data_IF_689551182972
#
_entry.id   IF_689551182972
#
_cell.length_a   1.000
_cell.length_b   1.000
_cell.length_c   1.000
_cell.angle_alpha   90.00
_cell.angle_beta   90.00
_cell.angle_gamma   90.00
#
_symmetry.space_group_name_H-M   'P 1'
#
loop_
_entity.id
_entity.type
_entity.pdbx_description
1 polymer ?
#
# COMPACT_ATOMS: atom_id res chain seq x y z
N UNK A 1 29.31 15.29 13.76
CA UNK A 1 28.84 14.77 12.96
C UNK A 1 27.03 13.87 13.65
N UNK A 2 26.13 13.81 12.40
CA UNK A 2 25.07 13.25 12.91
C UNK A 2 25.05 11.98 12.50
N UNK A 3 25.01 11.03 13.24
CA UNK A 3 24.68 9.55 12.90
C UNK A 3 23.36 8.91 12.97
N UNK A 4 23.22 8.12 11.75
CA UNK A 4 22.19 7.70 11.07
C UNK A 4 21.93 6.02 11.07
N UNK A 5 21.12 5.52 11.81
CA UNK A 5 20.71 4.27 11.63
C UNK A 5 19.31 3.83 10.90
N UNK A 6 19.75 3.34 9.70
CA UNK A 6 18.74 2.83 9.00
C UNK A 6 18.14 1.44 9.18
N UNK A 7 17.60 1.14 10.41
CA UNK A 7 17.44 -0.30 10.85
C UNK A 7 16.91 -1.55 9.67
N UNK A 8 16.04 -0.44 8.66
CA UNK A 8 15.15 -1.63 8.00
C UNK A 8 15.38 -1.66 6.70
N UNK A 9 16.59 -0.80 6.57
CA UNK A 9 17.24 -0.89 4.85
C UNK A 9 16.79 0.71 4.69
N UNK A 10 17.77 1.35 3.68
CA UNK A 10 17.38 2.52 2.84
C UNK A 10 17.97 2.38 1.42
N UNK A 11 17.62 2.74 0.44
CA UNK A 11 17.96 2.83 -0.73
C UNK A 11 19.67 3.21 -1.31
N UNK A 12 20.46 2.72 -2.51
CA UNK A 12 21.87 3.51 -2.39
C UNK A 12 21.75 4.47 -2.54
N UNK A 13 20.95 5.04 -2.84
CA UNK A 13 20.42 6.53 -3.42
C UNK A 13 20.58 7.84 -2.50
N UNK A 14 19.74 7.04 -1.31
CA UNK A 14 19.51 7.70 -0.17
C UNK A 14 20.65 7.43 0.69
N UNK A 15 21.25 6.54 1.01
CA UNK A 15 22.86 6.58 1.64
C UNK A 15 23.78 7.70 0.45
N UNK A 16 23.97 7.97 0.00
CA UNK A 16 24.65 8.64 -1.03
C UNK A 16 24.16 10.14 -0.82
N UNK A 17 22.55 10.53 -0.63
CA UNK A 17 22.23 11.62 -0.69
C UNK A 17 23.04 12.23 1.34
N UNK A 18 22.53 10.88 2.05
CA UNK A 18 22.68 11.47 3.15
C UNK A 18 24.46 11.56 3.43
N UNK A 19 25.33 10.63 3.03
CA UNK A 19 26.64 10.94 2.93
C UNK A 19 27.30 12.09 2.74
N UNK A 20 26.39 13.01 1.10
CA UNK A 20 27.07 13.99 0.34
C UNK A 20 26.68 15.22 1.41
N UNK A 21 25.67 15.02 2.55
CA UNK A 21 25.18 15.77 3.30
C UNK A 21 26.25 16.16 4.51
N UNK A 22 27.40 14.49 4.79
CA UNK A 22 28.11 14.73 5.59
C UNK A 22 27.88 14.29 7.08
N UNK A 23 26.91 13.43 7.02
CA UNK A 23 26.02 12.45 8.24
C UNK A 23 26.84 10.77 7.88
N UNK A 24 26.94 10.57 8.93
CA UNK A 24 27.40 8.68 9.23
C UNK A 24 26.27 8.13 9.21
N UNK A 25 26.61 6.91 8.35
CA UNK A 25 25.13 6.07 7.86
C UNK A 25 25.46 4.82 8.01
N UNK A 26 24.83 4.09 8.83
CA UNK A 26 24.55 2.32 8.82
C UNK A 26 23.93 1.98 8.51
N UNK A 27 23.54 1.07 8.09
CA UNK A 27 22.55 0.09 7.18
C UNK A 27 22.25 -1.57 8.17
N UNK A 28 22.90 -1.27 8.91
CA UNK A 28 23.49 -3.18 9.85
C UNK A 28 21.49 -3.28 10.46
N UNK A 29 21.24 -3.72 10.08
CA UNK A 29 20.27 -4.88 10.76
C UNK A 29 20.35 -5.27 12.18
N UNK A 30 19.60 -4.56 13.25
CA UNK A 30 19.64 -4.35 14.77
C UNK A 30 18.23 -5.22 15.12
N UNK A 31 17.83 -6.73 16.04
CA UNK A 31 17.07 -6.79 16.50
C UNK A 31 16.18 -5.91 17.58
N UNK A 32 14.89 -6.25 17.17
CA UNK A 32 14.03 -5.29 18.00
C UNK A 32 14.45 -5.20 19.64
N UNK A 33 14.85 -6.19 20.12
CA UNK A 33 15.22 -6.71 21.29
C UNK A 33 16.84 -5.83 22.26
N UNK A 34 17.72 -5.77 20.59
CA UNK A 34 18.99 -4.89 20.61
C UNK A 34 19.11 -3.63 20.51
N UNK A 35 17.94 -3.10 19.84
CA UNK A 35 18.23 -2.57 18.93
C UNK A 35 18.52 -0.67 20.07
N UNK A 36 18.08 -0.49 21.53
CA UNK A 36 18.17 0.25 22.37
C UNK A 36 19.58 0.72 22.77
N UNK A 37 20.19 -0.95 23.26
CA UNK A 37 21.51 -1.16 23.43
C UNK A 37 22.52 -0.25 22.57
N UNK A 38 22.09 -0.49 20.75
CA UNK A 38 23.15 -0.33 19.76
C UNK A 38 22.73 0.96 19.40
N UNK A 39 21.69 1.57 19.57
CA UNK A 39 21.19 3.21 19.73
C UNK A 39 22.42 4.27 20.27
N UNK A 40 21.62 3.59 21.81
CA UNK A 40 22.59 4.14 23.18
C UNK A 40 24.23 4.12 22.86
N UNK A 41 24.67 3.02 22.96
CA UNK A 41 26.39 2.50 22.63
C UNK A 41 27.09 3.74 21.66
N UNK A 42 26.43 3.50 20.29
CA UNK A 42 26.56 4.15 19.14
C UNK A 42 25.94 5.73 18.92
N UNK A 43 25.28 5.80 19.95
CA UNK A 43 25.14 7.92 19.93
C UNK A 43 24.14 7.54 18.81
N UNK A 44 23.20 7.14 18.46
CA UNK A 44 22.82 7.13 17.21
C UNK A 44 21.79 8.76 17.20
N UNK A 45 21.40 9.55 16.25
CA UNK A 45 20.86 10.89 16.57
C UNK A 45 19.74 10.59 15.51
N UNK A 46 19.56 9.48 14.02
CA UNK A 46 18.59 9.49 13.69
C UNK A 46 18.33 7.86 13.38
N UNK A 47 16.56 7.60 13.75
CA UNK A 47 16.40 6.07 13.19
C UNK A 47 15.48 6.23 11.91
N UNK A 48 15.92 5.40 10.92
CA UNK A 48 15.45 5.49 9.79
C UNK A 48 14.50 3.91 9.95
N UNK A 49 13.26 3.59 9.87
CA UNK A 49 12.84 2.75 10.12
C UNK A 49 11.46 2.32 8.63
N UNK A 50 11.59 1.00 8.89
CA UNK A 50 9.91 0.73 7.69
C UNK A 50 8.91 0.07 8.54
N UNK A 51 8.57 -1.73 8.16
CA UNK A 51 7.51 -1.80 8.72
C UNK A 51 7.76 -2.88 9.81
N UNK A 52 9.34 -3.52 9.80
CA UNK A 52 9.58 -4.33 10.38
C UNK A 52 9.90 -3.92 12.21
N UNK A 53 10.62 -2.50 12.00
CA UNK A 53 10.74 -2.06 13.18
C UNK A 53 10.09 -1.48 14.18
N UNK A 54 9.61 -1.86 14.96
CA UNK A 54 8.52 -0.89 16.57
C UNK A 54 9.52 0.57 16.83
N UNK A 55 8.63 1.32 16.61
CA UNK A 55 9.46 2.61 17.95
C UNK A 55 8.21 3.22 18.88
N UNK A 56 7.92 2.51 19.79
CA UNK A 56 7.63 2.34 20.94
C UNK A 56 7.86 3.37 22.23
N UNK A 57 6.96 3.45 23.35
CA UNK A 57 7.29 4.42 24.51
C UNK A 57 8.64 4.29 25.07
N UNK A 58 8.57 2.94 25.39
CA UNK A 58 10.04 2.44 25.96
C UNK A 58 11.04 2.70 25.64
N UNK A 59 11.28 2.53 23.98
CA UNK A 59 12.60 2.95 22.84
C UNK A 59 12.88 4.40 23.41
N UNK A 60 11.84 5.16 22.97
CA UNK A 60 11.86 6.40 23.00
C UNK A 60 12.08 7.42 24.11
N UNK A 61 12.10 6.46 25.30
CA UNK A 61 12.10 6.97 26.63
C UNK A 61 13.69 6.79 26.80
N UNK A 62 13.80 5.10 26.42
CA UNK A 62 15.61 4.96 26.56
C UNK A 62 16.59 5.75 25.86
N UNK A 63 16.44 5.99 24.68
CA UNK A 63 17.49 6.41 23.74
C UNK A 63 17.72 7.72 23.67
N UNK A 64 17.92 8.78 24.40
CA UNK A 64 17.92 9.77 24.47
C UNK A 64 18.87 11.01 23.63
N UNK A 65 19.64 10.42 22.70
CA UNK A 65 20.66 10.53 21.70
C UNK A 65 19.28 10.86 20.53
N UNK A 66 18.31 10.43 19.93
CA UNK A 66 17.96 10.86 19.07
C UNK A 66 16.95 11.78 19.02
N UNK A 67 17.14 12.36 17.70
CA UNK A 67 16.36 13.48 17.32
C UNK A 67 15.40 13.19 16.76
N UNK A 68 15.13 12.48 15.42
CA UNK A 68 14.24 12.38 14.42
C UNK A 68 14.22 11.12 14.42
N UNK A 69 13.18 10.69 13.93
CA UNK A 69 12.88 8.90 13.84
C UNK A 69 11.87 9.05 12.32
N UNK A 70 12.34 8.69 11.51
CA UNK A 70 11.91 8.83 10.07
C UNK A 70 11.26 7.32 9.60
N UNK A 71 10.12 7.42 8.97
CA UNK A 71 9.49 6.23 8.40
C UNK A 71 9.84 6.27 6.91
N UNK A 72 10.16 5.57 6.71
CA UNK A 72 10.50 5.30 4.66
C UNK A 72 9.49 4.47 4.06
N UNK A 73 8.17 5.71 4.31
CA UNK A 73 6.05 5.13 3.50
C UNK A 73 5.77 6.06 4.15
N UNK A 74 4.62 5.76 3.95
CA UNK A 74 3.20 6.31 4.25
C UNK A 74 2.84 6.39 5.81
N UNK A 75 2.16 4.98 5.84
CA UNK A 75 1.91 4.66 6.88
C UNK A 75 2.74 4.85 8.11
N UNK A 76 2.53 5.51 9.47
CA UNK A 76 3.48 5.53 10.84
C UNK A 76 3.35 4.21 12.17
N UNK A 77 1.94 3.08 11.66
CA UNK A 77 1.49 2.71 12.77
C UNK A 77 2.32 1.90 13.53
N UNK A 78 3.62 1.64 13.35
CA UNK A 78 4.58 0.99 14.18
C UNK A 78 5.44 2.02 14.95
N UNK A 79 5.21 3.13 14.94
CA UNK A 79 5.88 4.44 15.47
C UNK A 79 4.75 4.99 17.02
N UNK A 80 4.86 5.45 17.91
CA UNK A 80 4.07 6.18 19.11
C UNK A 80 4.28 7.61 18.21
N UNK A 81 4.16 8.19 17.26
CA UNK A 81 4.00 9.41 16.31
C UNK A 81 3.64 10.42 17.82
N UNK A 82 2.98 10.83 18.52
CA UNK A 82 2.37 11.86 18.89
C UNK A 82 3.10 11.82 20.59
N UNK A 83 3.78 10.89 20.96
CA UNK A 83 4.46 10.50 22.22
C UNK A 83 5.85 10.67 21.64
N UNK A 84 6.58 10.65 20.55
CA UNK A 84 7.53 11.17 20.31
C UNK A 84 7.65 12.88 20.13
N UNK A 85 6.91 12.77 19.28
CA UNK A 85 6.72 14.71 19.31
C UNK A 85 6.48 14.99 20.74
N UNK A 86 5.45 15.06 21.59
CA UNK A 86 5.74 15.24 22.69
C UNK A 86 6.96 15.65 23.84
N UNK A 87 8.09 14.26 23.34
CA UNK A 87 9.25 14.41 23.75
C UNK A 87 10.30 15.12 23.08
N UNK A 88 9.69 15.78 22.02
CA UNK A 88 10.70 17.21 20.93
C UNK A 88 11.65 16.17 19.86
N UNK A 89 10.64 14.72 19.51
CA UNK A 89 11.42 14.06 18.29
C UNK A 89 11.24 14.62 17.54
N UNK A 90 11.70 15.17 16.51
CA UNK A 90 10.84 14.93 14.79
C UNK A 90 10.46 13.73 14.44
N UNK A 91 9.03 13.49 13.58
CA UNK A 91 8.79 12.62 13.36
C UNK A 91 8.52 12.69 11.75
N UNK A 92 9.15 12.26 10.83
CA UNK A 92 9.03 12.43 9.09
C UNK A 92 8.84 10.99 8.38
N UNK A 93 8.32 11.54 7.46
CA UNK A 93 7.63 9.96 6.66
C UNK A 93 7.81 10.23 5.13
N UNK A 94 7.67 9.79 4.39
CA UNK A 94 7.44 9.66 2.88
C UNK A 94 5.95 9.91 1.62
N UNK A 95 5.60 10.24 2.61
CA UNK A 95 3.70 10.19 1.89
C UNK A 95 3.39 9.93 0.70
N UNK A 96 4.25 10.99 -0.20
CA UNK A 96 4.47 10.51 -2.10
C UNK A 96 5.07 9.85 -2.61
N UNK A 97 5.72 9.06 -1.63
CA UNK A 97 7.05 8.52 -2.63
C UNK A 97 6.73 7.57 -3.48
N UNK A 98 5.90 6.68 -2.72
CA UNK A 98 5.50 5.33 -3.13
C UNK A 98 3.64 5.24 -4.06
N UNK A 99 3.52 6.45 -4.00
CA UNK A 99 1.78 6.33 -4.53
C UNK A 99 2.00 5.83 -5.92
N UNK A 100 2.60 6.14 -6.97
CA UNK A 100 2.41 5.28 -8.03
C UNK A 100 2.43 4.18 -8.08
N UNK A 101 3.45 3.92 -7.19
CA UNK A 101 3.98 2.24 -7.00
C UNK A 101 2.69 1.05 -6.31
N UNK A 102 1.97 1.89 -5.54
CA UNK A 102 1.23 1.12 -4.45
C UNK A 102 -0.08 0.89 -5.95
N UNK A 103 -0.41 2.00 -7.13
CA UNK A 103 -1.87 2.31 -7.63
C UNK A 103 -1.35 1.06 -8.68
N UNK A 104 -0.43 1.36 -9.35
CA UNK A 104 0.38 0.12 -10.25
C UNK A 104 -0.01 -1.37 -9.93
N UNK A 105 0.52 -1.55 -8.76
CA UNK A 105 -0.33 -3.02 -7.77
C UNK A 105 -1.15 -3.06 -7.40
N UNK A 106 -2.22 -1.94 -7.50
CA UNK A 106 -4.04 -2.59 -7.65
C UNK A 106 -3.99 -2.71 -9.14
N UNK A 107 -3.93 -2.49 -10.31
CA UNK A 107 -3.93 -2.69 -11.26
C UNK A 107 -3.35 -3.68 -11.57
N UNK A 108 -2.32 -3.96 -11.20
CA UNK A 108 -1.60 -5.86 -11.00
C UNK A 108 -2.68 -6.67 -10.69
N UNK A 109 -2.96 -6.72 -9.41
CA UNK A 109 -4.15 -7.42 -9.16
C UNK A 109 -5.49 -7.38 -9.58
N UNK A 110 -5.61 -6.79 -10.25
CA UNK A 110 -7.18 -5.72 -11.13
C UNK A 110 -6.85 -6.84 -12.25
N UNK A 111 -5.96 -6.99 -13.09
CA UNK A 111 -5.49 -7.40 -14.65
C UNK A 111 -5.51 -8.85 -14.54
N UNK A 112 -4.51 -9.18 -12.88
CA UNK A 112 -4.55 -10.72 -12.59
C UNK A 112 -6.25 -11.35 -12.42
N UNK A 113 -6.60 -10.87 -11.70
CA UNK A 113 -8.29 -11.10 -11.34
C UNK A 113 -9.47 -10.96 -12.79
N UNK A 114 -9.42 -10.07 -13.29
CA UNK A 114 -10.54 -10.36 -14.53
C UNK A 114 -9.51 -11.08 -15.91
N UNK A 115 -8.31 -11.30 -15.56
CA UNK A 115 -8.00 -12.34 -16.31
C UNK A 115 -7.62 -13.50 -16.07
N UNK A 116 -7.86 -14.21 -15.19
CA UNK A 116 -7.69 -15.52 -14.00
C UNK A 116 -5.98 -15.63 -14.16
N UNK A 117 -5.35 -14.70 -14.19
CA UNK A 117 -3.76 -14.61 -14.21
C UNK A 117 -3.20 -15.89 -12.86
N UNK A 118 -3.43 -15.01 -11.92
CA UNK A 118 -2.92 -15.94 -11.04
C UNK A 118 -3.36 -17.03 -10.51
N UNK A 119 -4.60 -17.54 -10.71
CA UNK A 119 -4.71 -19.14 -10.68
C UNK A 119 -4.62 -19.72 -12.40
N UNK A 120 -4.18 -19.18 -13.02
CA UNK A 120 -3.66 -19.80 -14.48
C UNK A 120 -2.11 -19.98 -14.03
N UNK A 121 -1.58 -18.99 -13.55
CA UNK A 121 -0.02 -19.36 -12.96
C UNK A 121 0.10 -20.58 -12.19
N UNK A 122 -0.93 -20.93 -11.29
CA UNK A 122 -1.19 -21.78 -10.17
C UNK A 122 -0.95 -23.54 -10.70
N UNK A 123 -2.45 -23.23 -11.64
CA UNK A 123 -3.09 -24.35 -12.50
C UNK A 123 -1.80 -25.14 -13.27
N UNK A 124 -1.36 -24.25 -14.47
CA UNK A 124 -0.34 -24.26 -15.66
C UNK A 124 0.38 -25.70 -15.12
N UNK A 125 1.96 -25.10 -14.33
CA UNK A 125 2.69 -26.13 -14.07
C UNK A 125 2.32 -27.09 -13.85
N UNK A 126 1.01 -27.25 -12.96
CA UNK A 126 0.41 -29.03 -12.60
C UNK A 126 -0.13 -29.52 -13.66
N UNK A 127 -0.89 -29.13 -14.66
CA UNK A 127 -2.28 -29.77 -14.92
C UNK A 127 -1.78 -29.62 -16.65
N UNK A 128 -1.00 -28.31 -17.25
CA UNK A 128 -0.75 -27.78 -18.38
C UNK A 128 -0.52 -28.85 -19.35
N UNK A 129 -0.08 -29.43 -19.11
CA UNK A 129 0.39 -30.83 -20.32
C UNK A 129 -1.06 -31.79 -20.50
N UNK A 130 -1.57 -32.15 -19.46
CA UNK A 130 -2.78 -33.05 -19.76
C UNK A 130 -4.08 -32.39 -19.76
N UNK A 131 -4.42 -30.88 -19.18
CA UNK A 131 -5.82 -30.66 -19.02
C UNK A 131 -5.19 -29.42 -20.05
N UNK A 132 -4.54 -29.20 -20.86
CA UNK A 132 -4.67 -27.92 -21.82
C UNK A 132 -5.57 -27.16 -22.12
N UNK A 133 -6.54 -28.20 -22.90
CA UNK A 133 -8.46 -27.57 -23.52
C UNK A 133 -9.19 -27.14 -21.91
N UNK A 134 -9.23 -28.14 -20.95
CA UNK A 134 -9.93 -27.78 -19.90
C UNK A 134 -9.85 -26.23 -19.62
N UNK A 135 -8.49 -26.25 -19.47
CA UNK A 135 -7.84 -25.34 -18.16
C UNK A 135 -8.28 -23.94 -19.24
N UNK A 136 -7.78 -23.86 -20.77
CA UNK A 136 -8.31 -23.11 -21.69
C UNK A 136 -9.75 -22.58 -21.55
N UNK A 137 -10.92 -23.78 -21.81
CA UNK A 137 -12.30 -23.62 -21.41
C UNK A 137 -12.62 -23.05 -20.20
N UNK A 138 -11.78 -23.24 -19.10
CA UNK A 138 -12.48 -22.62 -17.72
C UNK A 138 -11.55 -20.99 -17.73
N UNK A 139 -11.09 -20.51 -17.97
CA UNK A 139 -10.04 -19.36 -18.41
C UNK A 139 -10.58 -18.45 -19.45
N UNK A 140 -11.75 -18.83 -20.12
CA UNK A 140 -12.37 -18.06 -21.47
C UNK A 140 -13.09 -17.19 -21.53
N UNK A 141 -13.52 -16.75 -20.22
CA UNK A 141 -14.68 -15.78 -19.11
C UNK A 141 -14.33 -14.47 -18.92
N UNK A 142 -12.35 -14.33 -19.17
CA UNK A 142 -11.90 -13.04 -18.62
C UNK A 142 -13.00 -11.70 -19.54
N UNK A 143 -12.83 -10.81 -18.40
CA UNK A 143 -13.39 -9.20 -18.63
C UNK A 143 -12.28 -8.04 -19.66
N UNK A 144 -12.75 -7.69 -19.98
CA UNK A 144 -11.94 -5.98 -20.47
C UNK A 144 -12.44 -4.91 -19.31
N UNK A 145 -11.21 -4.30 -19.03
CA UNK A 145 -11.39 -2.67 -18.02
C UNK A 145 -12.15 -1.61 -19.25
N UNK A 146 -11.55 -1.21 -20.12
CA UNK A 146 -12.40 -0.04 -20.88
C UNK A 146 -13.70 -0.16 -20.62
N UNK A 147 -14.12 0.54 -20.57
CA UNK A 147 -15.75 0.85 -20.00
C UNK A 147 -15.99 0.44 -18.73
N UNK A 148 -15.63 0.13 -18.14
CA UNK A 148 -15.90 -0.34 -16.42
C UNK A 148 -15.44 0.68 -15.76
N UNK A 149 -16.14 0.72 -14.42
CA UNK A 149 -15.83 1.93 -13.28
C UNK A 149 -15.45 1.10 -12.37
N UNK A 150 -14.44 1.99 -12.09
CA UNK A 150 -13.40 1.84 -10.71
C UNK A 150 -14.08 2.69 -9.55
N UNK A 151 -14.25 1.84 -8.79
CA UNK A 151 -14.45 2.55 -7.45
C UNK A 151 -13.58 2.38 -6.57
N UNK A 152 -13.00 3.92 -6.10
CA UNK A 152 -11.90 4.51 -5.32
C UNK A 152 -12.53 4.89 -3.95
N UNK A 153 -12.22 4.21 -2.81
CA UNK A 153 -12.71 4.36 -1.57
C UNK A 153 -11.79 4.88 -0.95
N UNK A 154 -10.94 6.40 -0.53
CA UNK A 154 -10.22 6.72 -0.19
C UNK A 154 -9.64 7.69 -0.86
N UNK A 155 -9.98 8.92 -1.35
CA UNK A 155 -9.60 9.91 -2.55
C UNK A 155 -8.15 10.76 -2.33
N UNK A 156 -7.20 9.84 -1.27
CA UNK A 156 -5.93 10.50 -0.97
C UNK A 156 -4.56 10.22 -1.98
N UNK A 157 -3.79 10.77 -1.56
CA UNK A 157 -2.30 10.63 -3.29
C UNK A 157 -2.50 9.03 -3.89
N UNK A 158 -2.51 8.32 -3.30
CA UNK A 158 -2.68 6.85 -3.58
C UNK A 158 -3.90 6.46 -4.27
N UNK A 159 -5.27 7.42 -3.95
CA UNK A 159 -6.18 6.77 -4.81
C UNK A 159 -6.51 7.70 -5.87
N UNK A 160 -5.98 8.96 -6.10
CA UNK A 160 -5.68 9.72 -7.39
C UNK A 160 -4.96 9.19 -8.25
N UNK A 161 -3.92 8.53 -7.73
CA UNK A 161 -2.96 7.81 -8.70
C UNK A 161 -3.55 6.68 -8.99
N UNK A 162 -4.29 6.15 -8.82
CA UNK A 162 -5.40 4.62 -9.37
C UNK A 162 -6.56 5.40 -10.23
N UNK A 163 -6.95 6.42 -10.02
CA UNK A 163 -8.09 7.03 -11.03
C UNK A 163 -7.20 7.49 -12.25
N UNK A 164 -6.07 8.49 -12.12
CA UNK A 164 -5.01 8.42 -13.09
C UNK A 164 -4.92 7.18 -13.96
N UNK A 165 -4.40 5.45 -13.32
CA UNK A 165 -4.04 4.75 -14.22
C UNK A 165 -5.74 4.11 -14.79
N UNK A 166 -6.43 4.23 -13.84
CA UNK A 166 -7.99 3.85 -14.51
C UNK A 166 -8.64 5.20 -15.59
N UNK A 167 -8.28 6.38 -15.79
CA UNK A 167 -8.80 7.04 -16.63
C UNK A 167 -7.98 6.88 -17.71
N UNK A 168 -6.62 6.47 -18.10
CA UNK A 168 -5.45 6.72 -18.93
C UNK A 168 -6.22 4.88 -19.46
N UNK A 169 -6.63 4.13 -19.03
CA UNK A 169 -6.87 2.50 -19.96
C UNK A 169 -8.63 2.75 -20.18
N UNK A 170 -9.12 3.96 -19.87
CA UNK A 170 -10.30 3.81 -20.32
C UNK A 170 -11.47 3.44 -19.56
N UNK A 171 -11.59 3.52 -18.47
CA UNK A 171 -12.55 3.08 -17.13
C UNK A 171 -13.02 4.26 -17.39
N UNK A 172 -14.16 4.28 -16.27
CA UNK A 172 -14.74 5.45 -15.68
C UNK A 172 -14.64 5.18 -14.26
N UNK A 173 -14.61 6.67 -13.37
CA UNK A 173 -14.10 6.58 -12.04
C UNK A 173 -15.57 7.12 -11.24
N UNK A 174 -15.11 6.65 -10.21
CA UNK A 174 -16.51 7.01 -9.06
C UNK A 174 -15.86 6.75 -7.51
N UNK A 175 -15.55 8.03 -7.10
CA UNK A 175 -14.63 7.66 -5.78
C UNK A 175 -15.39 8.64 -4.66
N UNK A 176 -14.98 8.15 -3.35
CA UNK A 176 -15.89 8.48 -1.70
C UNK A 176 -14.58 8.91 -1.25
N UNK A 177 -14.51 9.97 -0.64
CA UNK A 177 -13.38 10.50 0.72
C UNK A 177 -14.46 11.78 1.24
N UNK A 178 -14.64 11.50 2.41
CA UNK A 178 -15.24 12.07 3.72
C UNK A 178 -14.97 13.43 3.95
N UNK A 179 -13.54 13.75 3.72
CA UNK A 179 -12.97 15.16 3.44
C UNK A 179 -13.09 16.03 2.61
N UNK A 180 -13.43 15.52 1.60
CA UNK A 180 -13.19 16.52 0.27
C UNK A 180 -14.48 16.46 -0.44
N UNK A 181 -14.87 17.23 -1.06
CA UNK A 181 -16.16 17.31 -1.97
C UNK A 181 -15.59 16.73 -3.78
N UNK A 182 -14.55 17.31 -4.06
CA UNK A 182 -14.01 17.19 -5.26
C UNK A 182 -12.33 17.23 -5.54
N UNK A 183 -11.73 16.34 -6.15
CA UNK A 183 -10.59 16.95 -6.73
C UNK A 183 -10.06 16.95 -8.17
N UNK A 184 -9.08 17.94 -8.50
CA UNK A 184 -8.65 17.39 -10.17
C UNK A 184 -7.60 16.69 -10.39
N UNK A 185 -7.64 15.82 -11.18
CA UNK A 185 -6.63 14.68 -11.17
C UNK A 185 -6.24 14.71 -12.70
N UNK A 186 -4.70 15.04 -12.98
CA UNK A 186 -4.02 15.63 -14.09
C UNK A 186 -3.45 14.58 -14.56
N UNK A 187 -3.64 13.55 -15.78
CA UNK A 187 -3.88 12.59 -16.52
C UNK A 187 -2.28 12.55 -17.41
N UNK A 188 -0.96 12.29 -17.20
CA UNK A 188 -0.06 12.47 -17.94
C UNK A 188 0.08 11.68 -18.85
N UNK A 189 0.16 11.47 -20.40
CA UNK A 189 0.20 10.55 -21.01
C UNK A 189 1.83 10.56 -21.59
N UNK A 190 1.87 9.26 -21.95
CA UNK A 190 3.76 9.42 -22.22
C UNK A 190 4.60 10.05 -23.18
N UNK A 191 3.32 10.54 -23.99
CA UNK A 191 3.98 12.01 -25.01
C UNK A 191 4.59 13.16 -24.31
N UNK A 192 3.77 13.57 -22.74
CA UNK A 192 3.99 14.43 -22.38
C UNK A 192 2.75 15.46 -22.46
N UNK A 193 2.08 15.05 -22.87
CA UNK A 193 0.32 15.52 -23.18
C UNK A 193 -0.61 15.16 -21.97
N UNK A 194 -1.51 16.01 -21.18
CA UNK A 194 -1.91 16.34 -20.13
C UNK A 194 -2.99 16.51 -20.69
N UNK A 195 -4.46 15.90 -19.47
CA UNK A 195 -5.39 15.74 -19.47
C UNK A 195 -5.59 16.33 -18.16
N UNK A 196 -6.61 17.39 -17.56
CA UNK A 196 -7.09 17.28 -16.13
C UNK A 196 -8.18 17.13 -16.49
N UNK A 197 -9.11 16.54 -15.55
CA UNK A 197 -10.01 15.67 -14.92
C UNK A 197 -10.55 15.98 -13.58
N UNK A 198 -11.84 16.92 -13.30
CA UNK A 198 -12.60 16.83 -12.22
C UNK A 198 -13.17 15.52 -11.90
N UNK A 199 -12.98 15.11 -10.61
CA UNK A 199 -13.51 13.94 -10.39
C UNK A 199 -14.67 14.64 -8.74
N UNK A 200 -15.89 14.51 -8.85
CA UNK A 200 -16.62 14.84 -7.85
C UNK A 200 -17.07 13.47 -6.76
N UNK A 201 -16.72 13.85 -5.57
CA UNK A 201 -17.16 12.81 -4.33
C UNK A 201 -18.39 12.54 -4.18
N UNK A 202 -18.74 10.89 -4.79
CA UNK A 202 -20.11 10.17 -4.57
C UNK A 202 -20.14 9.82 -2.77
N UNK A 203 -21.50 9.43 -2.59
CA UNK A 203 -21.37 8.69 -1.37
C UNK A 203 -20.68 7.58 -1.39
N UNK A 204 -20.33 6.88 -0.02
CA UNK A 204 -20.20 5.74 0.30
C UNK A 204 -21.32 4.51 -0.21
N UNK A 205 -22.09 4.78 -0.45
CA UNK A 205 -23.43 3.62 -1.21
C UNK A 205 -23.02 3.66 -2.63
N UNK A 206 -22.58 4.80 -2.89
CA UNK A 206 -23.20 5.05 -4.69
C UNK A 206 -21.94 4.50 -5.14
N UNK A 207 -20.34 4.46 -4.83
CA UNK A 207 -19.78 3.76 -4.96
C UNK A 207 -19.61 2.17 -5.23
N UNK A 208 -19.81 2.09 -4.14
CA UNK A 208 -20.68 0.34 -3.67
C UNK A 208 -21.70 -0.14 -4.75
N UNK A 209 -22.80 0.49 -5.16
CA UNK A 209 -23.75 0.07 -6.12
C UNK A 209 -22.88 0.48 -8.01
N UNK A 210 -22.11 1.17 -7.91
CA UNK A 210 -21.57 1.75 -8.98
C UNK A 210 -20.58 0.44 -9.69
N UNK A 211 -19.87 0.89 -9.20
CA UNK A 211 -18.46 0.35 -9.22
C UNK A 211 -18.40 -1.41 -9.92
N UNK A 212 -17.61 -1.78 -10.85
CA UNK A 212 -17.54 -2.74 -11.07
C UNK A 212 -16.18 -3.51 -10.29
N UNK A 213 -15.33 -2.17 -10.29
CA UNK A 213 -14.20 -3.35 -9.47
C UNK A 213 -13.96 -2.09 -8.18
N UNK A 214 -13.16 -2.01 -6.84
CA UNK A 214 -13.38 -1.02 -5.74
C UNK A 214 -12.53 -1.17 -4.95
N UNK A 215 -11.37 -0.45 -5.32
CA UNK A 215 -9.68 -0.14 -3.81
C UNK A 215 -9.82 0.51 -3.01
N UNK A 216 -9.26 0.23 -2.07
CA UNK A 216 -9.40 0.97 -1.00
C UNK A 216 -8.35 1.27 -0.61
N UNK A 217 -8.35 3.12 -0.43
CA UNK A 217 -7.05 3.93 0.43
C UNK A 217 -7.11 4.27 1.48
N UNK A 218 -7.66 3.80 2.44
CA UNK A 218 -7.85 4.89 3.66
C UNK A 218 -6.89 4.04 4.83
N UNK A 219 -6.72 4.90 5.84
CA UNK A 219 -6.13 4.55 6.88
C UNK A 219 -6.62 3.41 7.68
N UNK A 220 -5.72 2.65 8.63
CA UNK A 220 -6.36 1.90 9.43
C UNK A 220 -7.47 2.15 10.42
N UNK A 221 -8.08 1.45 10.55
CA UNK A 221 -9.38 1.61 11.33
C UNK A 221 -9.68 0.44 12.10
N UNK A 222 -10.18 0.86 13.16
CA UNK A 222 -10.78 0.74 14.36
C UNK A 222 -11.72 -0.71 14.07
N UNK A 223 -12.31 -0.85 13.22
CA UNK A 223 -13.41 -1.33 12.21
C UNK A 223 -13.41 -1.41 11.13
N UNK A 224 -13.39 -2.78 10.06
CA UNK A 224 -13.67 -2.78 8.79
C UNK A 224 -14.43 -1.88 8.03
N UNK A 225 -14.19 -0.89 7.13
CA UNK A 225 -14.63 -0.46 6.48
C UNK A 225 -15.23 -0.87 5.55
N UNK A 226 -15.05 -2.28 5.02
CA UNK A 226 -15.86 -3.15 4.07
C UNK A 226 -16.64 -4.52 5.42
N UNK A 227 -17.58 -4.39 5.66
CA UNK A 227 -17.81 -5.83 6.18
C UNK A 227 -19.14 -6.41 5.24
N UNK A 228 -20.02 -7.34 5.82
CA UNK A 228 -20.67 -8.27 5.17
C UNK A 228 -22.20 -7.37 4.56
N UNK A 229 -22.39 -6.05 4.87
CA UNK A 229 -23.31 -5.04 4.52
C UNK A 229 -22.62 -4.31 3.16
N UNK A 230 -21.63 -3.94 3.46
CA UNK A 230 -21.13 -3.22 1.98
C UNK A 230 -20.94 -4.47 0.82
N UNK A 231 -20.41 -5.54 1.37
CA UNK A 231 -20.44 -6.07 0.43
C UNK A 231 -21.63 -6.87 -0.15
N UNK A 232 -22.62 -6.75 0.45
CA UNK A 232 -24.03 -7.16 -0.27
C UNK A 232 -24.54 -5.91 -1.23
N UNK A 233 -24.07 -4.48 -0.95
CA UNK A 233 -24.63 -3.68 -1.74
C UNK A 233 -23.63 -3.70 -3.18
N UNK A 234 -22.47 -4.22 -3.16
CA UNK A 234 -21.58 -4.58 -3.97
C UNK A 234 -22.25 -4.98 -5.70
N UNK A 235 -21.50 -4.60 -6.53
CA UNK A 235 -22.21 -5.36 -7.92
C UNK A 235 -21.85 -6.71 -7.75
N UNK A 236 -23.15 -7.55 -8.26
CA UNK A 236 -22.89 -9.24 -8.56
C UNK A 236 -21.28 -9.42 -9.63
N UNK A 237 -20.53 -10.05 -8.75
CA UNK A 237 -19.48 -10.32 -9.92
C UNK A 237 -18.48 -9.29 -9.73
N UNK A 238 -18.51 -7.93 -8.50
CA UNK A 238 -17.31 -7.36 -8.45
C UNK A 238 -16.37 -8.04 -8.26
N UNK A 239 -15.29 -6.99 -8.28
CA UNK A 239 -13.92 -7.11 -7.67
C UNK A 239 -13.66 -6.55 -6.53
N UNK A 240 -12.84 -6.75 -5.49
CA UNK A 240 -12.23 -5.69 -4.52
C UNK A 240 -10.73 -6.23 -4.18
N UNK A 241 -10.15 -4.66 -4.28
CA UNK A 241 -9.03 -4.76 -4.07
C UNK A 241 -8.27 -3.81 -2.70
N UNK A 242 -7.49 -4.52 -1.88
CA UNK A 242 -7.45 -3.87 -0.37
C UNK A 242 -5.15 -3.81 -0.82
N UNK A 243 -4.54 -3.11 -0.78
CA UNK A 243 -3.74 -2.35 -1.02
C UNK A 243 -3.44 -1.41 -0.06
N UNK A 244 -4.40 -1.05 0.91
CA UNK A 244 -4.22 -0.08 2.02
C UNK A 244 -3.34 -0.56 3.36
N UNK A 245 -4.42 -1.52 4.09
CA UNK A 245 -4.31 -1.73 5.43
C UNK A 245 -5.36 -3.07 5.70
N UNK A 246 -4.53 -3.86 6.71
CA UNK A 246 -4.88 -5.27 6.95
C UNK A 246 -6.43 -4.39 7.73
N UNK A 247 -7.55 -5.12 7.77
CA UNK A 247 -8.31 -5.31 8.86
C UNK A 247 -9.64 -4.20 8.34
N UNK A 248 -9.16 -3.34 7.22
CA UNK A 248 -9.95 -2.29 6.74
C UNK A 248 -10.89 -3.02 5.71
N UNK A 249 -10.72 -4.70 5.34
CA UNK A 249 -12.06 -5.52 5.15
C UNK A 249 -12.28 -6.58 6.27
N UNK A 250 -13.32 -6.68 6.76
CA UNK A 250 -13.83 -7.98 7.22
C UNK A 250 -13.31 -9.56 6.37
N UNK A 251 -12.40 -9.97 6.73
CA UNK A 251 -11.99 -11.14 5.97
C UNK A 251 -12.53 -12.40 5.84
N UNK A 252 -13.43 -12.58 6.50
CA UNK A 252 -14.67 -13.50 6.74
C UNK A 252 -15.42 -13.47 6.25
N UNK A 253 -15.83 -12.22 5.72
CA UNK A 253 -17.21 -11.59 5.28
C UNK A 253 -17.04 -11.63 3.98
N UNK A 254 -15.79 -11.41 3.31
CA UNK A 254 -15.06 -11.23 2.05
C UNK A 254 -14.80 -12.81 1.92
N UNK A 255 -14.56 -13.83 2.41
CA UNK A 255 -14.17 -15.46 1.99
C UNK A 255 -16.17 -15.77 1.90
N UNK A 256 -16.74 -15.61 2.48
CA UNK A 256 -17.68 -15.89 2.16
C UNK A 256 -18.64 -14.95 0.94
N UNK A 257 -18.62 -14.25 0.76
CA UNK A 257 -18.68 -13.02 -0.49
C UNK A 257 -17.87 -13.73 -2.06
N UNK A 258 -16.99 -14.41 -1.67
CA UNK A 258 -16.55 -15.11 -2.99
C UNK A 258 -16.59 -16.24 -2.91
N UNK A 259 -16.92 -17.37 -2.18
CA UNK A 259 -17.66 -18.51 -2.19
C UNK A 259 -18.88 -18.36 -2.57
N UNK A 260 -19.38 -17.86 -2.40
CA UNK A 260 -21.25 -17.56 -2.56
C UNK A 260 -21.37 -16.92 -4.09
N UNK A 261 -20.07 -16.07 -4.64
CA UNK A 261 -20.12 -15.34 -6.18
C UNK A 261 -20.51 -14.04 -5.91
N UNK A 262 -20.56 -13.51 -5.07
CA UNK A 262 -21.24 -12.09 -4.70
C UNK A 262 -19.65 -11.38 -5.87
N UNK A 263 -18.85 -11.69 -5.05
CA UNK A 263 -17.31 -11.34 -5.61
C UNK A 263 -17.68 -12.32 -6.50
N UNK A 264 -16.38 -11.73 -7.55
CA UNK A 264 -15.47 -12.78 -8.66
C UNK A 264 -13.90 -13.50 -8.20
N UNK A 265 -13.36 -12.23 -7.89
CA UNK A 265 -12.04 -11.95 -6.81
C UNK A 265 -12.16 -10.85 -5.69
N UNK A 266 -10.74 -10.94 -5.29
CA UNK A 266 -9.87 -9.87 -4.48
C UNK A 266 -8.17 -10.25 -4.78
N UNK A 267 -7.88 -8.98 -4.45
CA UNK A 267 -6.49 -9.46 -4.59
C UNK A 267 -6.01 -7.85 -3.36
N UNK A 268 -5.13 -8.46 -2.72
CA UNK A 268 -4.83 -8.29 -1.26
C UNK A 268 -3.28 -7.87 -1.23
N UNK A 269 -2.63 -6.89 -0.90
CA UNK A 269 -0.91 -6.71 -0.40
C UNK A 269 -1.09 -6.85 1.06
N UNK A 270 -2.58 -6.24 1.70
CA UNK A 270 -2.48 -6.25 3.06
C UNK A 270 -3.55 -7.10 3.73
N UNK A 271 -2.88 -7.87 5.01
CA UNK A 271 -3.43 -9.49 5.59
C UNK A 271 -3.98 -8.66 7.59
N UNK A 272 -4.83 -9.39 7.88
CA UNK A 272 -5.50 -8.96 9.09
C UNK A 272 -3.99 -10.16 9.98
N UNK A 273 -3.36 -9.82 11.03
CA UNK A 273 -2.42 -10.08 11.88
C UNK A 273 -1.05 -10.42 11.05
N UNK A 274 -0.85 -9.40 10.42
CA UNK A 274 0.76 -9.20 9.62
C UNK A 274 1.92 -9.32 10.74
N UNK A 275 3.06 -10.60 10.51
CA UNK A 275 2.58 -11.12 9.51
C UNK A 275 2.75 -12.55 9.55
N UNK A 276 1.93 -12.61 10.08
CA UNK A 276 1.45 -14.35 9.64
C UNK A 276 -0.32 -14.20 9.52
N UNK A 277 -0.94 -13.99 7.88
CA UNK A 277 -1.90 -14.38 7.95
C UNK A 277 -2.64 -15.48 7.80
N UNK A 278 -3.87 -15.09 8.14
CA UNK A 278 -4.79 -16.60 8.06
C UNK A 278 -4.71 -17.12 6.54
N UNK A 279 -4.98 -18.25 7.11
CA UNK A 279 -4.14 -19.98 5.84
C UNK A 279 -5.39 -19.70 5.11
N UNK A 280 -6.84 -20.06 5.13
CA UNK A 280 -8.06 -19.53 4.59
C UNK A 280 -8.26 -18.91 3.47
N UNK A 281 -7.57 -17.18 3.81
CA UNK A 281 -7.67 -16.16 3.25
C UNK A 281 -6.34 -16.56 1.72
N UNK A 282 -4.87 -16.83 2.43
CA UNK A 282 -4.19 -17.56 1.63
C UNK A 282 -4.42 -18.51 0.80
N UNK A 283 -4.81 -19.24 1.01
CA UNK A 283 -5.60 -20.81 -0.03
C UNK A 283 -6.78 -20.87 -0.64
N UNK A 284 -7.43 -19.23 -0.84
CA UNK A 284 -8.52 -18.98 -1.26
C UNK A 284 -8.26 -18.99 -2.71
N UNK A 285 -8.55 -20.06 -3.58
CA UNK A 285 -8.84 -19.98 -5.33
C UNK A 285 -8.78 -18.84 -5.79
N UNK A 286 -10.02 -17.53 -5.45
CA UNK A 286 -10.16 -16.20 -6.02
C UNK A 286 -9.44 -15.11 -5.18
N UNK A 287 -8.30 -15.27 -4.83
CA UNK A 287 -7.84 -14.32 -3.99
C UNK A 287 -6.13 -13.99 -4.43
N UNK A 288 -6.11 -12.79 -5.16
CA UNK A 288 -4.69 -12.61 -5.47
C UNK A 288 -4.16 -12.38 -4.77
N UNK A 289 -2.60 -12.87 -4.42
CA UNK A 289 -1.89 -12.19 -2.74
C UNK A 289 -0.53 -11.46 -3.48
N UNK A 290 -0.36 -10.59 -2.49
CA UNK A 290 1.15 -10.15 -2.45
C UNK A 290 1.46 -9.78 -1.40
N UNK A 291 2.76 -10.16 -0.67
CA UNK A 291 3.19 -9.85 0.68
C UNK A 291 3.72 -7.96 0.96
N UNK A 292 2.59 -7.38 1.21
CA UNK A 292 2.66 -5.81 1.83
C UNK A 292 4.01 -5.18 1.17
N UNK A 293 3.73 -5.48 -0.23
CA UNK A 293 5.20 -4.98 -1.34
C UNK A 293 4.07 -3.55 -2.04
N UNK A 294 3.38 -3.22 -1.88
CA UNK A 294 2.89 -1.96 -2.65
C UNK A 294 3.69 -0.52 -2.82
N UNK A 295 4.44 -0.48 -2.36
CA UNK A 295 5.53 0.37 -1.94
C UNK A 295 7.12 0.09 -2.50
N UNK A 296 7.12 -1.50 -2.60
CA UNK A 296 8.67 -1.94 -2.61
C UNK A 296 9.15 -1.96 -4.18
N UNK A 297 8.81 -0.90 -5.52
CA UNK A 297 9.73 -0.77 -6.66
C UNK A 297 10.34 -0.06 -6.04
N UNK A 298 12.15 -0.28 -7.35
CA UNK A 298 13.35 0.43 -7.45
C UNK A 298 12.86 1.83 -7.05
N UNK A 299 12.32 2.61 -7.98
CA UNK A 299 11.88 3.83 -7.93
C UNK A 299 11.04 4.41 -7.06
N UNK A 300 10.37 3.67 -6.36
CA UNK A 300 9.83 4.16 -4.73
C UNK A 300 10.66 4.00 -3.72
N UNK A 301 11.57 2.96 -3.98
CA UNK A 301 13.21 3.04 -2.72
C UNK A 301 13.66 4.38 -2.78
N UNK A 302 14.25 4.55 -4.10
CA UNK A 302 15.11 5.50 -4.30
C UNK A 302 14.34 7.04 -4.13
N UNK A 303 13.37 7.22 -4.51
CA UNK A 303 12.30 8.80 -4.30
C UNK A 303 12.28 8.88 -2.51
N UNK A 304 12.01 7.30 -2.10
CA UNK A 304 12.04 7.78 -0.24
C UNK A 304 13.22 7.64 0.22
N UNK A 305 14.09 7.25 -0.02
CA UNK A 305 15.94 7.34 0.46
C UNK A 305 15.90 9.10 0.15
N UNK A 306 15.80 9.33 -1.02
CA UNK A 306 16.41 10.56 -1.49
C UNK A 306 15.35 12.15 -0.52
N UNK A 307 14.51 11.38 -0.43
CA UNK A 307 13.36 12.40 0.10
C UNK A 307 13.62 12.07 1.90
N UNK A 308 13.99 11.34 2.69
CA UNK A 308 14.71 11.11 4.24
C UNK A 308 15.75 12.48 3.87
N UNK A 309 16.37 11.96 3.03
CA UNK A 309 17.74 12.58 3.07
C UNK A 309 17.70 13.85 3.32
N UNK A 310 16.88 14.68 2.36
CA UNK A 310 16.53 16.33 2.03
C UNK A 310 15.63 16.50 3.85
N UNK A 311 14.59 16.08 3.82
CA UNK A 311 14.04 16.50 4.99
C UNK A 311 15.22 15.96 6.73
N UNK A 312 15.94 14.87 6.85
CA UNK A 312 16.87 15.06 8.05
C UNK A 312 17.70 16.33 7.67
N UNK A 313 18.02 16.40 6.16
CA UNK A 313 19.27 17.58 6.36
C UNK A 313 18.23 19.00 6.71
N UNK A 314 17.32 19.30 6.23
CA UNK A 314 16.22 20.33 6.51
C UNK A 314 16.56 20.46 8.17
N UNK A 315 16.07 19.57 8.82
CA UNK A 315 16.04 19.94 10.25
C UNK A 315 17.48 19.74 11.35
N UNK A 316 18.64 19.80 10.89
CA UNK A 316 19.81 18.92 11.10
C UNK A 316 20.93 19.95 10.94
N UNK A 317 20.70 20.67 9.51
CA UNK A 317 21.71 21.19 8.53
C UNK A 317 22.23 22.69 8.49
#
# INVERSE_FOLDING_TARGET
MAKILANDGISASGVEALKSYGYEVSTTNVAQEQLENHINSNEINVLLVRSATTVRKDLIDACQSLKIIGRGGVGMDNIDVDYAREKGLHVINTPAASSASVAELVFAHLYGGVRYLFDANRQMPLEGDTKFKVLKKNYAAGSELRGKTMGVIGFGRIGQETAKIALGIGMNVVAHDPFMDKAEVKVVLGNGATIDVSIEMDSFETVLKEADFISLHVPAQDKPVIGQKELSMMKEGAGLINAARGGVIDEEALLNALDNGKLSFAGLDTFVNEPKPAMNVLMHPSVSLTPHIGAATQEAQDRIGTELAQQIHAILG
#
